data_IF_103076053119
#
_entry.id   IF_103076053119
#
_cell.length_a   1.000
_cell.length_b   1.000
_cell.length_c   1.000
_cell.angle_alpha   90.00
_cell.angle_beta   90.00
_cell.angle_gamma   90.00
#
_symmetry.space_group_name_H-M   'P 1'
#
loop_
_entity.id
_entity.type
_entity.pdbx_description
1 polymer ?
#
# COMPACT_ATOMS: atom_id res chain seq x y z
N UNK A 1 -9.75 1.33 -15.43
CA UNK A 1 -8.85 1.48 -14.57
C UNK A 1 -8.32 3.22 -14.89
N UNK A 2 -7.83 4.27 -14.23
CA UNK A 2 -6.80 5.40 -14.96
C UNK A 2 -5.84 5.09 -14.72
N UNK A 3 -5.45 6.15 -15.60
CA UNK A 3 -3.21 5.74 -15.37
C UNK A 3 -2.94 6.17 -13.89
N UNK A 4 -3.14 7.22 -13.33
CA UNK A 4 -3.16 7.63 -11.78
C UNK A 4 -3.30 6.58 -11.13
N UNK A 5 -4.09 5.47 -11.06
CA UNK A 5 -4.55 4.98 -10.18
C UNK A 5 -3.18 3.53 -9.99
N UNK A 6 -2.98 3.31 -11.79
CA UNK A 6 -2.34 1.84 -12.20
C UNK A 6 -0.96 2.41 -11.51
N UNK A 7 -0.81 3.68 -11.64
CA UNK A 7 0.58 4.48 -11.39
C UNK A 7 0.45 4.06 -10.28
N UNK A 8 -0.60 4.23 -8.86
CA UNK A 8 -0.45 4.42 -7.58
C UNK A 8 -0.44 2.75 -6.91
N UNK A 9 -0.69 2.14 -7.87
CA UNK A 9 -0.49 0.72 -7.12
C UNK A 9 0.91 0.31 -7.81
N UNK A 10 1.20 0.59 -8.80
CA UNK A 10 2.65 -0.15 -9.69
C UNK A 10 3.51 0.19 -8.39
N UNK A 11 3.45 1.60 -7.32
CA UNK A 11 4.19 2.01 -6.51
C UNK A 11 4.31 1.38 -5.18
N UNK A 12 2.71 0.89 -4.65
CA UNK A 12 2.53 -0.08 -3.91
C UNK A 12 3.42 -1.03 -3.72
N UNK A 13 3.64 -1.76 -5.14
CA UNK A 13 4.00 -3.52 -5.76
C UNK A 13 5.95 -2.95 -5.37
N UNK A 14 5.71 -1.68 -5.93
CA UNK A 14 7.89 -1.69 -5.80
C UNK A 14 8.36 -2.26 -4.71
N UNK A 15 7.43 -1.79 -3.80
CA UNK A 15 7.52 -1.66 -2.24
C UNK A 15 7.30 -2.62 -1.30
N UNK A 16 6.36 -3.56 -2.13
CA UNK A 16 5.91 -4.85 -1.08
C UNK A 16 6.88 -5.75 -0.36
N UNK A 17 8.20 -5.58 -0.81
CA UNK A 17 9.23 -6.48 0.03
C UNK A 17 9.49 -5.64 1.32
N UNK A 18 9.50 -4.69 0.99
CA UNK A 18 9.98 -3.84 2.46
C UNK A 18 8.95 -3.53 2.94
N UNK A 19 8.01 -3.32 3.10
CA UNK A 19 6.28 -3.94 3.56
C UNK A 19 6.38 -4.96 4.48
N UNK A 20 6.44 -6.18 3.53
CA UNK A 20 6.66 -7.46 4.42
C UNK A 20 7.74 -7.32 5.81
N UNK A 21 8.92 -6.74 5.03
CA UNK A 21 10.64 -6.41 6.17
C UNK A 21 9.60 -6.13 7.56
N UNK A 22 8.96 -4.65 7.20
CA UNK A 22 8.29 -4.00 8.07
C UNK A 22 7.97 -5.08 9.30
N UNK A 23 6.53 -5.61 8.53
CA UNK A 23 5.74 -6.74 9.82
C UNK A 23 7.01 -7.67 10.23
N UNK A 24 8.23 -7.86 10.11
CA UNK A 24 9.42 -8.44 10.98
C UNK A 24 10.25 -7.44 12.32
N UNK A 25 10.14 -6.35 11.67
CA UNK A 25 11.02 -5.39 11.98
C UNK A 25 10.57 -5.55 13.55
N UNK A 26 11.48 -6.00 14.76
CA UNK A 26 11.22 -6.55 16.05
C UNK A 26 11.59 -4.79 17.02
N UNK A 27 12.32 -3.53 16.43
CA UNK A 27 12.48 -2.54 17.04
C UNK A 27 12.32 -1.43 16.54
N UNK A 28 12.00 -0.43 17.15
CA UNK A 28 11.62 1.20 15.94
C UNK A 28 12.98 1.48 15.10
N UNK A 29 14.14 1.30 15.07
CA UNK A 29 15.31 1.77 15.02
C UNK A 29 15.83 0.44 13.49
N UNK A 30 14.92 -0.43 13.03
CA UNK A 30 14.93 -0.82 12.20
C UNK A 30 13.64 -1.08 11.76
N UNK A 31 12.85 -0.84 12.10
CA UNK A 31 11.28 -0.09 11.22
C UNK A 31 11.34 1.28 10.73
N UNK A 32 12.34 2.47 11.44
CA UNK A 32 12.41 3.81 11.03
C UNK A 32 13.29 3.72 10.03
N UNK A 33 14.29 2.43 9.70
CA UNK A 33 15.36 2.30 8.55
C UNK A 33 13.95 1.85 7.21
N UNK A 34 13.46 1.07 7.96
CA UNK A 34 12.58 0.50 6.47
C UNK A 34 11.56 1.91 5.84
N UNK A 35 10.92 2.06 7.04
CA UNK A 35 9.88 3.57 6.94
C UNK A 35 10.41 4.40 5.78
N UNK A 36 11.66 4.71 6.19
CA UNK A 36 12.60 5.38 5.24
C UNK A 36 12.77 5.53 3.79
N UNK A 37 12.71 3.98 3.66
CA UNK A 37 12.93 3.73 2.50
C UNK A 37 11.41 3.84 1.77
N UNK A 38 10.39 3.68 2.30
CA UNK A 38 9.21 3.50 1.51
C UNK A 38 8.44 4.51 1.61
N UNK A 39 8.55 5.40 2.78
CA UNK A 39 7.66 6.54 2.89
C UNK A 39 6.89 7.36 1.92
N UNK A 40 8.07 7.76 1.14
CA UNK A 40 8.51 8.35 -0.20
C UNK A 40 6.97 7.55 -1.36
N UNK A 41 7.34 6.55 -1.63
CA UNK A 41 6.32 6.00 -2.40
C UNK A 41 5.12 5.90 -1.85
N UNK A 42 4.84 5.39 -0.54
CA UNK A 42 3.75 5.08 -0.31
C UNK A 42 3.06 6.50 0.13
N UNK A 43 3.52 7.29 -0.16
CA UNK A 43 2.85 8.79 0.06
C UNK A 43 2.26 9.11 -1.42
N UNK A 44 3.27 8.81 -2.06
CA UNK A 44 3.13 8.84 -3.49
C UNK A 44 1.84 8.55 -4.40
N UNK A 45 1.87 6.72 -3.83
CA UNK A 45 0.49 5.98 -4.25
C UNK A 45 -0.53 6.89 -3.91
N UNK A 46 -0.70 6.93 -2.32
CA UNK A 46 -1.92 7.76 -1.97
C UNK A 46 -2.34 8.73 -2.48
N UNK A 47 -1.38 9.80 -3.26
CA UNK A 47 -2.00 10.96 -3.95
C UNK A 47 -2.49 10.57 -5.45
N UNK A 48 -1.78 9.28 -5.73
CA UNK A 48 -2.09 9.02 -7.09
C UNK A 48 -3.63 7.92 -7.45
N UNK A 49 -3.45 7.23 -5.86
CA UNK A 49 -5.15 7.13 -6.08
C UNK A 49 -6.11 7.02 -5.65
N UNK A 50 -5.84 8.67 -5.19
CA UNK A 50 -6.80 9.57 -4.54
C UNK A 50 -7.23 10.20 -5.92
N UNK A 51 -6.64 10.54 -7.20
CA UNK A 51 -7.02 11.50 -8.01
C UNK A 51 -7.52 10.71 -9.30
N UNK A 52 -6.66 8.98 -8.91
CA UNK A 52 -7.34 7.95 -10.12
C UNK A 52 -8.99 7.65 -9.64
N UNK A 53 -8.64 6.48 -10.56
CA UNK A 53 -10.40 5.66 -10.66
C UNK A 53 -9.65 4.41 -10.61
N UNK A 54 -10.00 3.59 -9.62
CA UNK A 54 -9.98 2.03 -9.42
C UNK A 54 -10.73 1.17 -9.16
N UNK A 55 -10.61 0.06 -9.04
CA UNK A 55 -11.02 -0.99 -7.94
C UNK A 55 -10.85 -0.72 -6.26
N UNK A 56 -11.49 -0.95 -5.43
CA UNK A 56 -11.49 -0.91 -4.00
C UNK A 56 -10.52 0.62 -3.73
N UNK A 57 -10.73 1.33 -4.22
CA UNK A 57 -10.16 2.87 -4.38
C UNK A 57 -10.26 3.31 -2.87
N UNK A 58 -11.51 3.23 -2.12
CA UNK A 58 -11.89 4.00 -0.93
C UNK A 58 -11.45 2.93 0.20
N UNK A 59 -11.23 1.78 -0.14
CA UNK A 59 -10.68 0.97 0.63
C UNK A 59 -9.16 1.29 0.56
N UNK A 60 -8.69 0.91 -0.05
CA UNK A 60 -6.70 1.51 -0.41
C UNK A 60 -6.81 2.77 0.27
N UNK A 61 -7.78 4.30 0.20
CA UNK A 61 -7.34 5.49 0.68
C UNK A 61 -7.43 5.37 2.69
N UNK A 62 -8.64 4.30 2.51
CA UNK A 62 -9.18 4.57 4.17
C UNK A 62 -7.86 3.49 4.81
N UNK A 63 -7.08 2.95 4.11
CA UNK A 63 -5.55 2.22 4.50
C UNK A 63 -4.26 3.00 4.66
N UNK A 64 -4.40 3.77 3.45
CA UNK A 64 -2.96 4.43 2.80
C UNK A 64 -2.76 5.84 3.65
N UNK A 65 -4.01 6.91 3.82
CA UNK A 65 -4.17 7.64 4.20
C UNK A 65 -3.92 7.64 6.19
N UNK A 66 -4.07 6.94 7.13
CA UNK A 66 -3.62 6.72 8.41
C UNK A 66 -2.01 6.12 8.12
N UNK A 67 -1.84 5.12 7.30
CA UNK A 67 -0.11 4.89 7.59
C UNK A 67 0.89 5.42 6.79
N UNK A 68 0.17 6.39 6.37
CA UNK A 68 1.11 8.38 6.18
C UNK A 68 1.19 8.88 7.25
N UNK A 69 0.30 9.02 7.92
CA UNK A 69 0.70 9.49 9.53
C UNK A 69 1.49 8.47 10.46
N UNK A 70 1.22 7.43 10.53
CA UNK A 70 1.75 6.15 11.47
C UNK A 70 2.96 6.35 11.04
N UNK A 71 3.61 6.26 9.69
CA UNK A 71 5.09 6.14 9.37
C UNK A 71 5.99 7.36 9.45
N UNK A 72 5.01 8.31 9.68
CA UNK A 72 5.57 10.19 9.82
C UNK A 72 6.35 9.67 11.93
N UNK A 73 4.93 9.27 12.66
CA UNK A 73 5.05 9.69 13.81
C UNK A 73 6.25 8.27 14.10
N UNK A 74 5.71 7.16 13.72
CA UNK A 74 6.27 5.85 14.17
C UNK A 74 5.98 5.65 15.60
N UNK A 75 5.00 6.21 16.40
CA UNK A 75 4.66 5.86 17.85
C UNK A 75 4.66 4.76 18.32
N UNK A 76 4.02 4.06 17.60
CA UNK A 76 3.36 3.05 17.60
C UNK A 76 2.93 1.90 16.83
N UNK A 77 4.48 1.21 16.97
CA UNK A 77 4.41 -0.07 15.59
C UNK A 77 3.65 -1.29 15.55
N UNK A 78 2.80 -1.64 16.54
CA UNK A 78 1.91 -2.79 16.22
C UNK A 78 0.70 -2.11 15.60
N UNK A 79 0.32 -0.68 15.49
CA UNK A 79 -0.89 -0.10 14.52
C UNK A 79 -0.50 -0.33 13.38
N UNK A 80 0.92 0.41 13.48
CA UNK A 80 1.58 0.29 12.27
C UNK A 80 1.79 -1.08 11.17
N UNK A 81 2.73 -1.85 11.93
CA UNK A 81 2.41 -3.20 11.50
C UNK A 81 0.96 -3.85 11.03
N UNK A 82 -0.40 -3.36 11.49
CA UNK A 82 -1.59 -3.74 11.41
C UNK A 82 -1.72 -3.49 10.12
N UNK A 83 -2.06 -1.78 9.89
CA UNK A 83 -2.62 -1.05 8.81
C UNK A 83 -1.36 -1.33 7.49
N UNK A 84 -0.01 -1.99 7.68
CA UNK A 84 0.82 -2.71 6.60
C UNK A 84 0.04 -3.64 6.16
N UNK A 85 -0.47 -4.73 7.29
CA UNK A 85 -1.25 -6.12 6.54
C UNK A 85 -2.39 -6.07 5.81
N UNK A 86 -3.44 -4.81 6.52
CA UNK A 86 -4.56 -4.33 5.65
C UNK A 86 -4.02 -3.86 4.35
N UNK A 87 -3.10 -3.13 3.94
CA UNK A 87 -2.79 -2.77 2.56
C UNK A 87 -1.90 -3.84 1.91
N UNK A 88 -1.22 -4.73 2.38
CA UNK A 88 -0.47 -5.70 1.45
C UNK A 88 -2.07 -6.87 1.53
N UNK A 89 -3.01 -6.64 2.33
CA UNK A 89 -4.33 -7.79 1.50
C UNK A 89 -4.93 -6.90 1.24
N UNK A 90 -5.50 -5.74 0.61
CA UNK A 90 -6.35 -5.09 0.02
C UNK A 90 -5.32 -4.96 -1.39
N UNK A 91 -4.02 -4.84 -1.52
CA UNK A 91 -3.57 -4.71 -2.95
C UNK A 91 -3.53 -6.21 -3.53
N UNK A 92 -3.40 -6.80 -2.21
CA UNK A 92 -3.79 -8.48 -3.39
C UNK A 92 -5.19 -8.90 -4.17
N UNK A 93 -6.00 -8.40 -3.05
CA UNK A 93 -7.08 -8.63 -3.83
C UNK A 93 -7.45 -7.64 -4.70
N UNK A 94 -7.19 -6.78 -4.59
CA UNK A 94 -6.87 -6.20 -6.10
C UNK A 94 -6.60 -6.47 -7.67
N UNK A 95 -5.65 -7.37 -7.07
CA UNK A 95 -4.77 -7.88 -8.51
C UNK A 95 -5.40 -9.39 -8.70
N UNK A 96 -5.86 -9.86 -7.70
CA UNK A 96 -7.28 -10.99 -7.81
C UNK A 96 -8.48 -10.27 -8.61
N UNK A 97 -8.64 -9.45 -8.43
CA UNK A 97 -9.96 -8.61 -9.23
C UNK A 97 -9.78 -8.40 -10.65
N UNK A 98 -8.59 -7.44 -10.54
CA UNK A 98 -8.09 -7.17 -12.18
C UNK A 98 -7.58 -8.43 -13.00
N UNK A 99 -7.19 -9.70 -12.16
CA UNK A 99 -6.84 -10.94 -12.97
C UNK A 99 -8.17 -11.51 -13.49
N UNK A 100 -9.35 -11.57 -13.02
CA UNK A 100 -10.13 -11.99 -13.01
C UNK A 100 -11.28 -11.32 -14.07
N UNK A 101 -11.05 -10.66 -14.06
CA UNK A 101 -11.92 -9.62 -15.61
C UNK A 101 -11.11 -9.76 -16.21
N UNK A 102 -9.80 -9.75 -16.92
CA UNK A 102 -8.74 -10.21 -17.63
C UNK A 102 -9.53 -11.22 -18.33
N UNK A 103 -9.21 -12.35 -17.57
CA UNK A 103 -9.29 -13.87 -18.26
C UNK A 103 -10.86 -14.05 -18.66
N UNK A 104 -12.02 -13.35 -18.28
CA UNK A 104 -13.42 -13.27 -18.61
C UNK A 104 -13.65 -12.86 -20.35
N UNK A 105 -12.85 -11.47 -20.21
CA UNK A 105 -12.73 -10.42 -21.29
C UNK A 105 -12.01 -11.51 -22.62
N UNK A 106 -11.40 -12.43 -22.25
CA UNK A 106 -10.37 -13.47 -23.38
C UNK A 106 -11.57 -14.69 -23.51
N UNK A 107 -12.04 -15.02 -22.53
CA UNK A 107 -12.97 -16.19 -22.93
C UNK A 107 -14.14 -16.16 -23.94
#
# INVERSE_FOLDING_TARGET
>A
MSKEFEIGINLIKKVLPELEKLLEAQDKLTARRIVNAIFHPITASAYQIRVGQGPKKEELLSTLTPLVGQMRELSDLDVLKESVRRLIKTVKEVEEELSAVQEQKNA
#
